data_IF_254744195041
#
_entry.id   IF_254744195041
#
_cell.length_a   1.000
_cell.length_b   1.000
_cell.length_c   1.000
_cell.angle_alpha   90.00
_cell.angle_beta   90.00
_cell.angle_gamma   90.00
#
_symmetry.space_group_name_H-M   'P 1'
#
loop_
_entity.id
_entity.type
_entity.pdbx_description
1 polymer ?
#
# COMPACT_ATOMS: atom_id res chain seq x y z
N UNK A 1 -20.43 72.25 -14.29
CA UNK A 1 -19.85 71.72 -13.54
C UNK A 1 -20.14 70.00 -13.27
N UNK A 2 -21.42 70.02 -13.21
CA UNK A 2 -21.81 68.16 -13.06
C UNK A 2 -21.67 67.03 -13.56
N UNK A 3 -20.99 67.53 -15.37
CA UNK A 3 -20.85 66.65 -16.08
C UNK A 3 -19.27 65.82 -16.11
N UNK A 4 -18.52 67.17 -15.57
CA UNK A 4 -16.78 67.20 -15.01
C UNK A 4 -16.89 66.32 -13.95
N UNK A 5 -17.32 65.78 -12.55
CA UNK A 5 -17.48 65.27 -11.81
C UNK A 5 -18.03 64.16 -12.08
N UNK A 6 -19.25 63.50 -12.67
CA UNK A 6 -19.10 62.34 -13.01
C UNK A 6 -17.90 61.47 -14.28
N UNK A 7 -17.76 62.14 -14.93
CA UNK A 7 -16.52 61.84 -15.84
C UNK A 7 -14.86 61.65 -14.59
N UNK A 8 -14.94 61.94 -14.14
CA UNK A 8 -14.16 61.49 -12.71
C UNK A 8 -14.28 60.23 -11.76
N UNK A 9 -15.62 59.99 -11.59
CA UNK A 9 -16.07 58.86 -10.92
C UNK A 9 -15.70 57.92 -11.70
N UNK A 10 -16.11 57.55 -12.64
CA UNK A 10 -15.79 56.85 -13.92
C UNK A 10 -14.45 56.05 -14.45
N UNK A 11 -13.52 57.33 -14.68
CA UNK A 11 -12.30 57.42 -14.82
C UNK A 11 -11.53 56.45 -14.07
N UNK A 12 -11.86 57.27 -12.23
CA UNK A 12 -11.47 56.37 -10.85
C UNK A 12 -11.55 55.00 -10.90
N UNK A 13 -12.78 54.34 -11.53
CA UNK A 13 -13.44 53.17 -11.37
C UNK A 13 -12.70 52.49 -12.75
N UNK A 14 -12.47 52.92 -13.53
CA UNK A 14 -11.95 52.08 -14.73
C UNK A 14 -10.18 52.14 -14.34
N UNK A 15 -9.71 52.81 -13.58
CA UNK A 15 -8.42 52.77 -13.28
C UNK A 15 -8.36 51.66 -11.72
N UNK A 16 -9.34 51.47 -10.97
CA UNK A 16 -9.12 50.85 -10.27
C UNK A 16 -9.23 49.64 -10.35
N UNK A 17 -10.27 49.19 -11.38
CA UNK A 17 -10.64 48.20 -12.36
C UNK A 17 -9.16 47.37 -13.06
N UNK A 18 -8.75 48.51 -13.73
CA UNK A 18 -7.28 47.73 -14.51
C UNK A 18 -6.36 47.53 -13.16
N UNK A 19 -6.40 48.51 -12.29
CA UNK A 19 -5.17 47.55 -11.39
C UNK A 19 -5.43 46.24 -10.43
N UNK A 20 -6.65 46.06 -10.17
CA UNK A 20 -7.45 44.83 -9.83
C UNK A 20 -7.20 44.09 -10.64
N UNK A 21 -7.35 44.07 -12.17
CA UNK A 21 -7.04 43.01 -13.35
C UNK A 21 -5.72 42.48 -13.04
N UNK A 22 -4.68 43.70 -12.92
CA UNK A 22 -3.16 43.69 -13.43
C UNK A 22 -3.13 42.66 -11.65
N UNK A 23 -3.68 42.98 -10.96
CA UNK A 23 -2.99 41.77 -9.70
C UNK A 23 -3.51 40.95 -9.37
N UNK A 24 -4.72 40.47 -10.19
CA UNK A 24 -5.41 39.45 -10.56
C UNK A 24 -4.56 38.67 -11.85
N UNK A 25 -3.89 39.04 -12.80
CA UNK A 25 -2.94 38.32 -13.35
C UNK A 25 -1.63 38.27 -12.98
N UNK A 26 -0.90 38.85 -12.12
CA UNK A 26 0.35 38.58 -11.08
C UNK A 26 -0.50 37.41 -10.14
N UNK A 27 -1.19 38.06 -9.37
CA UNK A 27 -1.57 36.56 -8.35
C UNK A 27 -1.75 35.20 -9.61
N UNK A 28 -2.38 34.99 -10.58
CA UNK A 28 -2.65 33.91 -11.55
C UNK A 28 -0.91 33.09 -11.76
N UNK A 29 -0.62 34.25 -12.27
CA UNK A 29 0.70 33.89 -12.69
C UNK A 29 1.80 33.71 -11.38
N UNK A 30 1.80 33.96 -11.04
CA UNK A 30 2.94 34.00 -9.24
C UNK A 30 2.42 32.13 -8.81
N UNK A 31 1.00 32.15 -8.88
CA UNK A 31 0.53 30.57 -8.27
C UNK A 31 1.25 29.93 -9.27
N UNK A 32 0.97 29.81 -10.51
CA UNK A 32 1.29 29.08 -11.90
C UNK A 32 2.53 28.89 -12.18
N UNK A 33 3.81 29.62 -11.58
CA UNK A 33 5.03 29.34 -11.68
C UNK A 33 4.97 27.49 -11.56
N UNK A 34 5.30 27.17 -13.03
CA UNK A 34 6.06 25.97 -13.08
C UNK A 34 7.47 25.95 -11.68
N UNK A 35 7.40 24.96 -11.21
CA UNK A 35 8.75 24.63 -10.21
C UNK A 35 9.62 23.99 -11.14
N UNK A 36 10.70 24.54 -11.44
CA UNK A 36 11.49 23.88 -12.37
C UNK A 36 11.93 22.11 -11.34
N UNK A 37 11.17 21.64 -12.16
CA UNK A 37 10.78 20.32 -11.93
C UNK A 37 12.22 19.56 -12.00
N UNK A 38 13.35 19.72 -13.35
CA UNK A 38 13.59 19.26 -13.87
C UNK A 38 15.10 19.37 -13.06
N UNK A 39 15.00 20.86 -12.28
CA UNK A 39 16.43 21.27 -11.61
C UNK A 39 16.15 20.38 -10.20
N UNK A 40 15.02 20.10 -9.52
CA UNK A 40 14.83 19.58 -8.05
C UNK A 40 15.22 18.33 -8.09
N UNK A 41 15.94 17.83 -7.33
CA UNK A 41 16.13 16.60 -6.94
C UNK A 41 15.66 16.11 -5.47
N UNK A 42 15.12 14.76 -5.26
CA UNK A 42 14.47 14.03 -4.04
C UNK A 42 15.32 14.03 -3.25
N UNK A 43 14.93 15.06 -2.02
CA UNK A 43 15.82 15.09 -0.76
C UNK A 43 15.73 14.09 0.24
N UNK A 44 13.93 13.56 -0.04
CA UNK A 44 13.75 12.59 1.12
C UNK A 44 12.96 11.86 0.25
N UNK A 45 12.79 10.55 0.78
CA UNK A 45 12.02 9.13 0.29
C UNK A 45 11.14 9.37 2.06
N UNK A 46 9.93 9.38 1.55
CA UNK A 46 8.89 8.76 2.81
C UNK A 46 8.54 7.69 2.28
N UNK A 47 8.38 6.53 3.03
CA UNK A 47 7.33 5.37 3.20
C UNK A 47 6.31 5.03 4.18
N UNK A 48 5.78 4.96 4.12
CA UNK A 48 4.52 4.95 4.61
C UNK A 48 3.83 3.42 4.71
N UNK A 49 3.79 2.47 5.38
CA UNK A 49 2.74 1.23 5.44
C UNK A 49 2.00 1.56 6.24
N UNK A 50 0.75 1.57 5.65
CA UNK A 50 -0.48 0.92 6.07
C UNK A 50 -0.89 -0.30 6.39
N UNK A 51 -1.81 -0.28 7.79
CA UNK A 51 -2.08 -1.30 7.92
C UNK A 51 -1.20 -2.54 8.05
N UNK A 52 -0.55 -1.74 8.96
CA UNK A 52 0.97 -2.62 9.95
C UNK A 52 0.19 -3.92 10.78
N UNK A 53 -0.88 -4.49 10.72
CA UNK A 53 -1.81 -5.25 11.86
C UNK A 53 -0.80 -6.79 12.29
N UNK A 54 0.23 -6.53 11.25
CA UNK A 54 1.06 -8.03 11.39
C UNK A 54 2.84 -7.68 11.41
N UNK A 55 3.06 -7.34 12.30
CA UNK A 55 4.20 -7.11 13.04
C UNK A 55 5.58 -8.19 12.02
N UNK A 56 6.22 -7.63 11.17
CA UNK A 56 7.51 -8.49 10.69
C UNK A 56 7.34 -9.06 9.50
N UNK A 57 6.34 -8.61 8.48
CA UNK A 57 6.07 -9.07 6.92
C UNK A 57 6.86 -8.36 6.19
N UNK A 58 6.80 -6.75 6.62
CA UNK A 58 7.20 -5.64 5.70
C UNK A 58 7.59 -4.43 6.49
N UNK A 59 9.28 -4.55 6.38
CA UNK A 59 9.27 -2.79 7.13
C UNK A 59 10.21 -1.84 6.21
N UNK A 60 10.22 -1.21 6.44
CA UNK A 60 11.03 0.21 5.45
C UNK A 60 12.16 -0.23 4.98
N UNK A 61 12.88 -0.71 5.67
CA UNK A 61 14.73 -1.30 5.24
C UNK A 61 14.04 -2.17 4.39
N UNK A 62 13.60 -3.04 3.93
CA UNK A 62 13.06 -3.85 2.81
C UNK A 62 12.45 -3.02 2.05
N UNK A 63 11.97 -2.54 1.59
CA UNK A 63 11.22 -1.83 0.71
C UNK A 63 12.28 -0.86 0.35
N UNK A 64 13.18 -0.01 0.89
CA UNK A 64 14.54 0.63 0.80
C UNK A 64 15.44 -0.69 -0.33
N UNK A 65 15.49 -1.70 0.36
CA UNK A 65 16.42 -2.66 -0.54
C UNK A 65 15.91 -3.41 -1.37
N UNK A 66 14.98 -3.41 -1.60
CA UNK A 66 14.07 -4.01 -3.26
C UNK A 66 14.27 -3.24 -4.04
N UNK A 67 13.98 -1.77 -3.65
CA UNK A 67 14.24 -0.27 -5.07
C UNK A 67 15.52 -0.32 -4.98
N UNK A 68 16.72 -0.48 -4.02
CA UNK A 68 18.22 -0.43 -4.27
C UNK A 68 18.00 -1.35 -5.65
N UNK A 69 17.95 -2.77 -4.98
CA UNK A 69 18.06 -4.05 -5.91
C UNK A 69 18.11 -3.77 -7.23
N UNK A 70 16.60 -3.29 -7.37
CA UNK A 70 15.94 -2.68 -8.77
C UNK A 70 16.61 -1.64 -9.21
N UNK A 71 17.74 -0.64 -8.69
CA UNK A 71 18.19 0.41 -9.11
C UNK A 71 16.96 1.96 -9.32
N UNK A 72 15.73 1.65 -8.44
CA UNK A 72 14.69 2.63 -8.80
C UNK A 72 14.86 3.23 -7.05
N UNK A 73 15.38 3.37 -6.69
CA UNK A 73 15.41 4.02 -4.72
C UNK A 73 15.87 5.71 -5.66
N UNK A 74 14.41 6.68 -5.27
CA UNK A 74 14.43 7.94 -5.70
C UNK A 74 15.55 9.12 -5.10
N UNK A 75 16.02 8.78 -3.65
CA UNK A 75 16.95 9.66 -2.71
C UNK A 75 17.84 10.37 -4.22
N UNK A 76 18.18 11.13 -3.81
CA UNK A 76 19.62 12.17 -4.17
C UNK A 76 19.12 12.05 -6.20
N UNK A 77 18.10 11.49 -6.87
CA UNK A 77 17.73 11.67 -8.50
C UNK A 77 17.01 12.76 -8.58
N UNK A 78 17.34 13.62 -9.95
CA UNK A 78 16.10 13.98 -10.54
C UNK A 78 14.80 13.91 -10.67
N UNK A 79 13.65 14.98 -10.17
CA UNK A 79 12.72 14.32 -10.16
C UNK A 79 11.51 14.03 -11.12
N UNK A 80 12.72 14.80 -12.52
CA UNK A 80 12.31 14.38 -13.51
C UNK A 80 12.27 12.81 -13.94
N UNK A 81 13.76 12.36 -13.80
CA UNK A 81 13.76 10.80 -14.08
C UNK A 81 13.06 9.69 -13.30
N UNK A 82 12.31 10.12 -12.00
CA UNK A 82 11.66 9.69 -11.55
C UNK A 82 10.58 9.00 -12.22
N UNK A 83 10.18 7.78 -12.23
CA UNK A 83 9.07 6.72 -12.50
C UNK A 83 8.57 6.09 -11.44
N UNK A 84 7.30 6.89 -10.73
CA UNK A 84 6.73 6.30 -10.35
C UNK A 84 5.76 5.61 -10.17
N UNK A 85 5.48 4.60 -11.49
CA UNK A 85 4.54 3.94 -11.63
C UNK A 85 5.70 2.45 -11.82
N UNK A 86 6.62 2.27 -12.43
CA UNK A 86 8.12 1.23 -12.18
C UNK A 86 8.52 1.34 -11.08
N UNK A 87 8.11 2.23 -9.79
CA UNK A 87 8.19 1.94 -8.83
C UNK A 87 7.32 1.09 -7.86
N UNK A 88 6.15 1.91 -8.02
CA UNK A 88 5.05 0.64 -8.00
C UNK A 88 4.70 -1.01 -8.27
N UNK A 89 5.13 -0.51 -9.57
CA UNK A 89 4.75 -2.34 -10.38
C UNK A 89 6.10 -3.03 -9.71
N UNK A 90 7.40 -2.30 -9.34
CA UNK A 90 8.66 -3.52 -8.98
C UNK A 90 7.88 -3.85 -7.35
N UNK A 91 7.34 -2.50 -6.77
CA UNK A 91 6.83 -2.83 -4.67
C UNK A 91 5.62 -4.03 -4.74
N UNK A 92 5.08 -4.10 -6.30
CA UNK A 92 3.49 -5.23 -6.37
C UNK A 92 4.13 -6.38 -7.06
N UNK A 93 5.40 -6.49 -7.58
CA UNK A 93 5.82 -7.31 -7.30
C UNK A 93 6.17 -8.14 -6.16
N UNK A 94 6.29 -7.76 -4.99
CA UNK A 94 6.58 -7.89 -4.17
C UNK A 94 5.53 -9.40 -3.42
N UNK A 95 5.77 -10.52 -3.18
CA UNK A 95 4.88 -11.43 -2.37
C UNK A 95 4.20 -10.40 -1.47
N UNK A 96 4.83 -9.68 -0.81
CA UNK A 96 4.23 -9.38 0.68
C UNK A 96 3.57 -7.88 0.39
N UNK A 97 3.74 -7.44 -0.98
CA UNK A 97 2.56 -6.02 -0.80
C UNK A 97 1.47 -6.32 -1.71
N UNK A 98 0.32 -6.11 -1.23
CA UNK A 98 -0.86 -5.94 -1.95
C UNK A 98 -1.40 -5.12 -2.73
N UNK A 99 -0.90 -3.30 -2.04
CA UNK A 99 -0.55 -2.60 -2.90
C UNK A 99 -0.03 -1.40 -2.81
N UNK A 100 0.41 -0.66 -3.88
CA UNK A 100 1.72 0.46 -3.53
C UNK A 100 1.34 1.47 -4.69
N UNK A 101 1.19 2.44 -3.69
CA UNK A 101 1.20 3.96 -4.50
C UNK A 101 2.60 5.04 -4.52
N UNK A 102 2.99 5.63 -5.47
CA UNK A 102 4.26 6.67 -5.17
C UNK A 102 3.53 7.98 -5.95
N UNK A 103 4.17 9.21 -5.17
CA UNK A 103 3.67 10.04 -5.24
C UNK A 103 5.28 11.11 -5.39
N UNK A 104 5.21 12.31 -6.44
CA UNK A 104 6.07 13.17 -6.02
C UNK A 104 5.21 14.45 -5.34
N UNK A 105 6.39 15.09 -4.17
CA UNK A 105 5.44 16.72 -3.82
C UNK A 105 6.40 17.23 -4.84
N UNK A 106 5.91 18.81 -4.25
CA UNK A 106 6.15 19.78 -4.71
C UNK A 106 7.48 20.39 -3.97
N UNK A 107 7.68 19.91 -2.93
CA UNK A 107 8.16 20.05 -1.92
C UNK A 107 9.87 18.76 -1.72
N UNK A 108 10.23 18.15 -3.00
CA UNK A 108 11.07 17.15 -3.41
C UNK A 108 11.32 16.36 -2.69
N UNK A 109 10.07 15.71 -2.39
CA UNK A 109 10.10 14.61 -1.80
C UNK A 109 9.39 13.43 -2.62
N UNK A 110 9.70 12.05 -2.55
CA UNK A 110 9.27 11.05 -3.04
C UNK A 110 8.24 10.42 -1.89
N UNK A 111 6.98 10.31 -1.99
CA UNK A 111 6.23 9.46 -0.78
C UNK A 111 5.94 8.06 -1.43
N UNK A 112 6.19 6.73 -0.87
CA UNK A 112 5.68 5.90 -0.92
C UNK A 112 4.58 5.05 -0.21
N UNK A 113 3.62 4.74 -0.33
CA UNK A 113 2.52 4.33 0.56
C UNK A 113 2.22 3.07 0.09
N UNK A 114 2.34 1.79 0.96
CA UNK A 114 1.85 0.62 0.92
C UNK A 114 0.94 -0.25 1.51
N UNK A 115 -0.12 -0.75 1.32
CA UNK A 115 -0.68 -1.87 2.05
C UNK A 115 0.04 -3.18 1.97
N UNK A 116 0.27 -3.92 3.12
CA UNK A 116 0.59 -5.46 3.12
C UNK A 116 -0.41 -6.27 3.01
N UNK A 117 -0.37 -7.65 2.61
CA UNK A 117 -1.09 -8.57 2.45
C UNK A 117 -1.01 -8.63 3.69
N UNK A 118 -2.42 -9.54 3.91
CA UNK A 118 -2.80 -10.07 5.13
C UNK A 118 -2.79 -11.37 5.16
N UNK A 119 -2.10 -12.67 5.70
CA UNK A 119 -2.09 -13.77 5.95
C UNK A 119 -2.61 -14.65 6.35
N UNK A 120 -4.11 -15.63 6.15
CA UNK A 120 -4.97 -15.59 6.58
C UNK A 120 -4.78 -17.40 7.45
N UNK A 121 -3.67 -18.02 7.13
CA UNK A 121 -3.20 -19.33 7.23
C UNK A 121 -1.75 -19.87 6.51
N UNK A 122 -1.11 -20.51 7.40
CA UNK A 122 0.44 -21.04 7.12
C UNK A 122 -0.01 -22.73 6.52
N UNK A 123 0.09 -22.80 5.72
CA UNK A 123 0.01 -23.85 5.25
C UNK A 123 1.20 -25.04 4.95
N UNK A 124 1.17 -25.72 6.05
CA UNK A 124 2.38 -27.13 6.07
C UNK A 124 2.21 -28.57 5.64
N UNK A 125 2.10 -28.15 4.41
CA UNK A 125 1.19 -29.89 3.45
C UNK A 125 2.48 -31.55 3.43
N UNK A 126 1.82 -32.28 3.69
CA UNK A 126 2.75 -33.58 3.55
C UNK A 126 3.55 -33.83 2.54
N UNK A 127 3.43 -32.75 1.84
CA UNK A 127 4.23 -32.99 0.40
C UNK A 127 5.73 -31.91 0.91
N UNK A 128 5.88 -31.28 1.93
CA UNK A 128 6.58 -30.72 2.13
C UNK A 128 6.47 -29.01 1.98
N UNK A 129 5.70 -28.54 1.41
CA UNK A 129 5.14 -27.39 1.04
C UNK A 129 4.68 -26.48 2.32
N UNK A 130 6.12 -25.28 2.85
CA UNK A 130 5.73 -24.28 3.62
C UNK A 130 5.86 -23.00 2.96
N UNK A 131 4.05 -22.57 3.45
CA UNK A 131 4.08 -21.20 2.91
C UNK A 131 2.62 -20.50 3.48
N UNK A 132 2.19 -18.92 3.16
CA UNK A 132 1.22 -18.53 3.61
C UNK A 132 0.31 -18.25 2.75
N UNK A 133 -1.18 -18.25 3.15
CA UNK A 133 -2.09 -17.64 1.98
C UNK A 133 -2.91 -16.72 2.32
N UNK A 134 -2.89 -15.52 1.58
CA UNK A 134 -3.40 -14.50 2.07
C UNK A 134 -5.23 -14.39 2.03
N UNK A 135 -5.75 -13.41 2.51
CA UNK A 135 -7.07 -13.12 2.58
C UNK A 135 -7.86 -13.44 1.32
N UNK A 136 -6.91 -13.08 0.06
CA UNK A 136 -7.63 -12.96 -1.87
C UNK A 136 -7.09 -14.35 -2.18
N UNK A 137 -6.42 -15.21 -1.08
CA UNK A 137 -5.83 -16.85 -2.12
C UNK A 137 -4.75 -16.43 -2.55
N UNK A 138 -4.16 -15.33 -2.34
CA UNK A 138 -2.61 -15.31 -2.80
C UNK A 138 -1.82 -15.80 -1.96
N UNK A 139 -0.43 -16.84 -2.57
CA UNK A 139 0.61 -17.54 -1.64
C UNK A 139 1.39 -16.26 -1.15
N UNK A 140 1.63 -16.64 -0.69
CA UNK A 140 3.04 -15.47 0.26
C UNK A 140 3.92 -16.85 0.34
N UNK A 141 5.68 -16.83 0.69
CA UNK A 141 7.07 -16.69 1.15
C UNK A 141 6.75 -17.26 2.06
N UNK A 142 7.36 -18.52 2.85
CA UNK A 142 7.69 -18.63 4.40
C UNK A 142 8.40 -17.89 4.47
N UNK A 143 8.89 -17.12 5.65
CA UNK A 143 9.55 -15.98 5.91
C UNK A 143 10.09 -16.47 7.51
N UNK A 144 11.07 -16.05 7.73
CA UNK A 144 11.19 -15.94 9.38
C UNK A 144 10.31 -15.17 10.40
N UNK A 145 9.58 -14.74 10.16
CA UNK A 145 8.60 -13.81 10.94
C UNK A 145 7.66 -15.30 11.33
N UNK A 146 7.01 -15.21 12.88
CA UNK A 146 6.54 -16.15 12.94
C UNK A 146 5.01 -15.48 13.46
N UNK A 147 4.05 -15.33 12.78
CA UNK A 147 2.32 -14.41 13.64
C UNK A 147 1.93 -15.74 14.22
N UNK A 148 0.98 -15.80 15.07
CA UNK A 148 0.11 -16.41 15.52
C UNK A 148 -0.87 -16.69 14.43
N UNK A 149 -1.14 -17.37 13.68
CA UNK A 149 -1.77 -17.81 12.56
C UNK A 149 -2.55 -19.17 12.46
N UNK A 150 -3.41 -19.64 12.38
CA UNK A 150 -4.14 -20.73 11.97
C UNK A 150 -2.94 -21.42 10.78
N UNK A 151 -2.29 -22.66 11.29
CA UNK A 151 -1.59 -23.42 10.21
C UNK A 151 -2.87 -24.88 9.86
N UNK A 152 -2.36 -24.93 8.65
CA UNK A 152 -3.17 -26.04 8.02
C UNK A 152 -2.25 -26.81 7.09
N UNK A 153 -2.72 -28.38 7.93
CA UNK A 153 -1.58 -29.55 7.72
C UNK A 153 -2.40 -30.65 6.69
N UNK A 154 -1.92 -31.51 6.55
CA UNK A 154 -2.20 -32.61 5.75
C UNK A 154 -2.17 -32.57 4.30
N UNK A 155 -3.24 -33.25 3.28
CA UNK A 155 -3.31 -33.10 2.20
C UNK A 155 -3.19 -32.07 1.06
N UNK A 156 -2.71 -30.98 1.14
CA UNK A 156 -3.18 -29.57 0.83
C UNK A 156 -2.30 -29.28 -0.42
N UNK A 157 -3.51 -29.35 -1.73
CA UNK A 157 -2.56 -29.04 -2.81
C UNK A 157 -2.82 -27.10 -2.76
N UNK A 158 -1.45 -26.09 -3.55
CA UNK A 158 -1.87 -24.85 -3.90
C UNK A 158 -3.30 -24.60 -4.15
N UNK A 159 -3.99 -25.44 -5.18
CA UNK A 159 -5.40 -24.91 -5.80
C UNK A 159 -6.09 -24.85 -4.51
N UNK A 160 -6.00 -25.99 -4.18
CA UNK A 160 -7.24 -26.42 -3.08
C UNK A 160 -7.32 -24.97 -1.94
N UNK A 161 -5.96 -24.89 -1.35
CA UNK A 161 -5.14 -23.99 -0.19
C UNK A 161 -5.74 -22.48 -0.97
N UNK A 162 -5.80 -22.13 -2.15
CA UNK A 162 -6.24 -20.91 -2.19
C UNK A 162 -7.29 -20.73 -3.18
N UNK A 163 -8.07 -21.76 -2.79
CA UNK A 163 -9.80 -21.57 -3.42
C UNK A 163 -10.29 -22.33 -2.28
N UNK A 164 -10.02 -22.93 -1.07
CA UNK A 164 -11.07 -23.51 -0.19
C UNK A 164 -10.54 -22.74 1.39
N UNK A 165 -9.04 -23.21 1.90
CA UNK A 165 -9.12 -22.57 2.79
C UNK A 165 -8.76 -21.64 2.96
N UNK A 166 -8.83 -20.55 2.02
CA UNK A 166 -8.42 -19.18 2.00
C UNK A 166 -10.10 -18.94 2.15
N UNK A 167 -10.90 -19.19 1.89
CA UNK A 167 -12.83 -18.98 2.21
C UNK A 167 -12.94 -19.35 4.00
N UNK A 168 -12.25 -20.72 4.59
CA UNK A 168 -12.57 -21.23 5.45
C UNK A 168 -12.04 -20.41 6.80
N UNK A 169 -10.47 -19.99 6.52
CA UNK A 169 -9.52 -19.03 7.12
C UNK A 169 -10.41 -17.46 6.76
N UNK A 170 -10.99 -17.08 6.12
CA UNK A 170 -11.41 -15.81 6.11
C UNK A 170 -12.74 -15.84 7.11
N UNK A 171 -13.74 -17.20 6.79
CA UNK A 171 -14.73 -17.36 8.06
C UNK A 171 -13.91 -17.60 9.61
N UNK A 172 -13.19 -18.05 9.69
CA UNK A 172 -12.61 -18.31 11.34
C UNK A 172 -11.97 -16.91 11.49
N UNK A 173 -11.51 -16.13 11.00
CA UNK A 173 -10.18 -15.20 11.34
C UNK A 173 -11.73 -13.82 11.23
N UNK A 174 -12.67 -13.53 10.70
CA UNK A 174 -13.50 -12.76 10.73
C UNK A 174 -14.57 -12.85 11.83
N UNK A 175 -14.53 -14.38 12.57
CA UNK A 175 -15.15 -14.48 13.97
C UNK A 175 -14.77 -14.97 14.83
N UNK A 176 -15.31 -13.86 16.07
CA UNK A 176 -13.90 -13.67 17.11
C UNK A 176 -14.06 -15.02 17.69
N UNK A 177 -15.54 -15.90 17.99
CA UNK A 177 -15.45 -17.04 18.72
C UNK A 177 -14.52 -17.63 18.25
N UNK A 178 -14.78 -18.62 17.13
CA UNK A 178 -13.90 -19.47 16.15
C UNK A 178 -11.97 -18.69 16.01
N UNK A 179 -11.73 -17.29 15.39
CA UNK A 179 -10.55 -17.35 15.60
C UNK A 179 -9.67 -17.66 16.95
N UNK A 180 -10.37 -17.31 17.61
CA UNK A 180 -10.07 -17.56 19.26
C UNK A 180 -10.09 -19.54 19.75
N UNK A 181 -10.66 -19.79 19.08
CA UNK A 181 -10.55 -21.29 19.10
C UNK A 181 -10.15 -22.52 18.53
N UNK A 182 -10.17 -21.94 16.92
CA UNK A 182 -8.88 -23.11 15.99
C UNK A 182 -8.02 -22.57 15.96
N UNK A 183 -7.07 -23.71 16.02
CA UNK A 183 -5.43 -23.18 15.71
C UNK A 183 -5.08 -23.88 14.71
N UNK A 184 -5.60 -24.95 13.95
CA UNK A 184 -5.43 -25.80 13.34
C UNK A 184 -6.32 -26.30 12.42
N UNK A 185 -6.15 -26.79 10.95
CA UNK A 185 -7.13 -27.61 9.87
C UNK A 185 -6.17 -28.41 9.24
N UNK A 186 -6.83 -29.80 9.69
CA UNK A 186 -6.24 -30.56 9.40
C UNK A 186 -6.37 -31.60 7.63
N UNK A 187 -6.40 -31.86 6.69
CA UNK A 187 -7.12 -31.75 5.11
C UNK A 187 -6.65 -33.11 5.00
N UNK A 188 -7.70 -34.32 5.01
CA UNK A 188 -7.72 -35.41 4.71
C UNK A 188 -7.33 -35.76 3.35
N UNK A 189 -6.97 -37.20 3.30
CA UNK A 189 -7.02 -37.52 2.15
C UNK A 189 -8.52 -37.55 0.67
N UNK A 190 -9.38 -37.59 1.60
CA UNK A 190 -10.63 -37.15 0.76
C UNK A 190 -10.79 -36.00 0.44
N UNK A 191 -10.55 -35.04 0.98
CA UNK A 191 -10.66 -33.33 0.93
C UNK A 191 -11.57 -33.08 2.36
N UNK A 192 -12.05 -33.60 3.14
CA UNK A 192 -12.23 -33.44 4.17
C UNK A 192 -11.66 -32.75 5.20
N UNK A 193 -11.68 -31.73 6.03
CA UNK A 193 -11.59 -31.01 6.71
C UNK A 193 -11.39 -31.38 8.28
N UNK A 194 -10.38 -31.37 9.37
CA UNK A 194 -10.45 -31.68 10.57
C UNK A 194 -10.42 -30.33 11.29
N UNK A 195 -11.02 -29.26 12.44
CA UNK A 195 -10.41 -28.48 13.08
C UNK A 195 -10.44 -29.09 14.26
N UNK A 196 -8.88 -28.42 14.76
CA UNK A 196 -8.34 -28.61 15.75
C UNK A 196 -8.69 -27.18 16.92
N UNK A 197 -8.97 -27.53 17.91
CA UNK A 197 -9.39 -26.65 18.90
C UNK A 197 -8.34 -26.59 19.68
N UNK A 198 -8.16 -25.28 19.95
CA UNK A 198 -6.70 -24.33 20.89
C UNK A 198 -6.36 -25.30 22.10
N UNK A 199 -8.14 -25.31 22.76
CA UNK A 199 -8.21 -26.22 24.03
C UNK A 199 -9.16 -27.33 23.88
N UNK A 200 -9.04 -28.27 24.72
CA UNK A 200 -9.56 -29.53 24.54
C UNK A 200 -9.24 -30.49 23.52
N UNK A 201 -10.13 -31.65 23.73
CA UNK A 201 -9.07 -33.06 22.76
C UNK A 201 -10.34 -33.23 21.75
N UNK A 202 -11.22 -32.07 21.24
CA UNK A 202 -12.05 -32.36 20.46
C UNK A 202 -11.89 -31.94 18.93
N UNK A 203 -11.86 -32.89 17.91
CA UNK A 203 -11.75 -32.60 16.44
C UNK A 203 -13.02 -32.44 16.39
N UNK A 204 -13.05 -31.43 15.40
CA UNK A 204 -14.56 -30.83 15.02
C UNK A 204 -14.44 -31.09 13.95
#
# INVERSE_FOLDING_TARGET
MKHWIYNWKKTLLMVVNFLLAVYLFFSITSFNQPVDGDKQVCSQVKIDIKDAVVDGFLNANEIKLILQRAKLYPLAQPLATIDARQIEDVLKSSPFVNDAQCYKTQSGQVCIQLTQRTPVMRVKADNGDDYYVDNHGGVMPNTKYCSEIMIATGKVNRNYACKVLTKLGNTIVNNKFWRNQIVQVNVLADGTVELVPRVGEHII
#
